data_IF_411947674996
#
_entry.id   IF_411947674996
#
_cell.length_a   1.000
_cell.length_b   1.000
_cell.length_c   1.000
_cell.angle_alpha   90.00
_cell.angle_beta   90.00
_cell.angle_gamma   90.00
#
_symmetry.space_group_name_H-M   'P 1'
#
loop_
_entity.id
_entity.type
_entity.pdbx_description
1 polymer ?
#
# COMPACT_ATOMS: atom_id res chain seq x y z
N UNK A 1 -26.80 0.52 37.21
CA UNK A 1 -26.30 1.73 37.02
C UNK A 1 -24.93 1.06 37.08
N UNK A 2 -24.92 1.46 38.76
CA UNK A 2 -23.53 0.90 39.38
C UNK A 2 -23.03 -0.69 39.26
N UNK A 3 -24.42 -1.39 39.79
CA UNK A 3 -24.16 -3.03 39.52
C UNK A 3 -23.68 -3.45 38.17
N UNK A 4 -24.20 -2.97 37.32
CA UNK A 4 -24.22 -3.11 36.14
C UNK A 4 -22.40 -3.34 35.69
N UNK A 5 -22.32 -1.32 35.81
CA UNK A 5 -20.71 -1.34 35.84
C UNK A 5 -20.30 -2.02 36.23
N UNK A 6 -19.89 -2.40 37.52
CA UNK A 6 -18.95 -3.45 38.10
C UNK A 6 -19.66 -4.67 37.46
N UNK A 7 -20.64 -5.06 37.02
CA UNK A 7 -20.44 -6.44 36.11
C UNK A 7 -19.64 -6.62 34.87
N UNK A 8 -19.86 -5.60 34.10
CA UNK A 8 -19.37 -5.05 32.89
C UNK A 8 -17.65 -5.01 33.01
N UNK A 9 -17.70 -4.13 33.76
CA UNK A 9 -15.69 -4.38 34.12
C UNK A 9 -14.99 -5.46 34.74
N UNK A 10 -15.80 -6.15 35.72
CA UNK A 10 -15.60 -7.69 36.11
C UNK A 10 -15.40 -8.59 34.59
N UNK A 11 -16.41 -8.77 33.93
CA UNK A 11 -16.52 -9.81 33.04
C UNK A 11 -15.29 -9.62 32.25
N UNK A 12 -15.59 -8.05 31.31
CA UNK A 12 -14.61 -7.69 30.14
C UNK A 12 -13.30 -7.73 30.84
N UNK A 13 -12.76 -7.51 32.04
CA UNK A 13 -11.36 -7.36 32.28
C UNK A 13 -11.33 -8.97 32.44
N UNK A 14 -11.55 -9.83 33.25
CA UNK A 14 -11.71 -11.20 32.86
C UNK A 14 -11.51 -11.87 31.72
N UNK A 15 -12.46 -11.56 30.81
CA UNK A 15 -12.15 -12.26 29.11
C UNK A 15 -10.87 -11.40 28.62
N UNK A 16 -10.89 -10.13 28.90
CA UNK A 16 -9.20 -9.47 28.48
C UNK A 16 -8.14 -10.23 29.01
N UNK A 17 -8.10 -10.55 30.22
CA UNK A 17 -7.18 -11.76 30.72
C UNK A 17 -6.87 -12.91 30.24
N UNK A 18 -7.82 -13.39 29.60
CA UNK A 18 -8.22 -14.83 29.23
C UNK A 18 -7.45 -14.63 27.62
N UNK A 19 -7.89 -13.67 27.02
CA UNK A 19 -7.62 -13.26 25.34
C UNK A 19 -5.69 -12.95 25.23
N UNK A 20 -5.33 -11.97 26.55
CA UNK A 20 -3.65 -11.64 26.46
C UNK A 20 -3.07 -13.11 26.69
N UNK A 21 -3.42 -13.92 27.49
CA UNK A 21 -3.14 -15.30 28.30
C UNK A 21 -2.96 -15.99 27.15
N UNK A 22 -4.12 -15.97 26.16
CA UNK A 22 -4.05 -17.29 25.00
C UNK A 22 -3.53 -16.34 23.73
N UNK A 23 -3.19 -14.83 23.64
CA UNK A 23 -2.20 -14.84 22.57
C UNK A 23 -0.72 -14.94 23.23
N UNK A 24 -0.36 -14.69 24.50
CA UNK A 24 1.36 -15.32 24.92
C UNK A 24 1.83 -16.50 24.51
N UNK A 25 0.30 -17.25 24.22
CA UNK A 25 0.35 -18.93 23.84
C UNK A 25 0.16 -19.23 22.62
N UNK A 26 0.27 -17.99 21.81
CA UNK A 26 0.45 -17.78 19.98
C UNK A 26 -0.80 -18.15 19.80
N UNK A 27 -2.36 -18.20 20.18
CA UNK A 27 -3.41 -19.31 20.17
C UNK A 27 -3.97 -18.05 18.78
N UNK A 28 -4.34 -16.88 18.08
CA UNK A 28 -4.89 -16.40 18.09
C UNK A 28 -4.71 -15.61 16.79
N UNK A 29 -4.33 -16.10 15.03
CA UNK A 29 -3.81 -15.97 14.11
C UNK A 29 -5.46 -15.09 13.50
N UNK A 30 -6.76 -14.75 13.61
CA UNK A 30 -7.37 -14.30 13.21
C UNK A 30 -7.85 -12.99 13.42
N UNK A 31 -7.36 -11.89 12.28
CA UNK A 31 -7.95 -10.59 12.47
C UNK A 31 -9.08 -10.00 13.64
N UNK A 32 -10.07 -10.59 13.23
CA UNK A 32 -11.11 -10.50 13.81
C UNK A 32 -11.43 -10.43 15.21
N UNK A 33 -10.75 -11.79 15.73
CA UNK A 33 -10.95 -12.01 17.15
C UNK A 33 -9.68 -10.73 18.09
N UNK A 34 -8.78 -10.39 17.34
CA UNK A 34 -7.90 -9.42 17.79
C UNK A 34 -8.52 -8.35 17.62
N UNK A 35 -9.45 -8.02 17.09
CA UNK A 35 -10.33 -6.34 17.24
C UNK A 35 -11.73 -6.73 18.02
N UNK A 36 -12.11 -7.76 18.26
CA UNK A 36 -12.81 -8.01 19.15
C UNK A 36 -11.82 -7.79 20.71
N UNK A 37 -11.04 -8.68 21.13
CA UNK A 37 -10.51 -9.11 21.93
C UNK A 37 -9.89 -7.85 22.63
N UNK A 38 -9.43 -6.75 21.57
CA UNK A 38 -8.10 -5.95 21.77
C UNK A 38 -8.93 -4.26 21.56
N UNK A 39 -9.74 -4.37 21.15
CA UNK A 39 -10.71 -2.73 20.99
C UNK A 39 -12.01 -3.46 21.45
N UNK A 40 -12.74 -3.91 21.38
CA UNK A 40 -14.10 -3.76 21.51
C UNK A 40 -14.50 -4.21 23.11
N UNK A 41 -13.72 -5.41 23.78
CA UNK A 41 -13.86 -5.20 25.01
C UNK A 41 -13.16 -4.44 26.05
N UNK A 42 -12.21 -3.71 25.55
CA UNK A 42 -11.57 -2.67 26.46
C UNK A 42 -12.43 -1.75 26.28
N UNK A 43 -13.43 -1.28 25.56
CA UNK A 43 -14.26 -0.11 25.37
C UNK A 43 -15.58 -0.25 26.35
N UNK A 44 -15.89 -1.74 26.29
CA UNK A 44 -16.77 -2.20 27.24
C UNK A 44 -16.16 -1.82 28.42
N UNK A 45 -14.94 -2.39 29.01
CA UNK A 45 -14.40 -1.97 29.94
C UNK A 45 -14.44 -0.79 30.82
N UNK A 46 -14.41 0.23 29.66
CA UNK A 46 -13.92 1.80 30.01
C UNK A 46 -15.36 2.13 30.12
N UNK A 47 -16.51 1.37 29.49
CA UNK A 47 -17.97 1.94 29.49
C UNK A 47 -18.49 1.47 31.02
N UNK A 48 -18.38 0.14 31.20
CA UNK A 48 -18.24 -0.34 32.63
C UNK A 48 -18.11 0.55 33.87
N UNK A 49 -16.59 1.25 33.92
CA UNK A 49 -15.75 2.06 34.83
C UNK A 49 -16.32 3.34 34.77
N UNK A 50 -16.94 4.07 33.74
CA UNK A 50 -17.75 5.40 33.70
C UNK A 50 -19.13 5.27 34.32
N UNK A 51 -19.85 4.12 33.87
CA UNK A 51 -20.87 3.49 34.41
C UNK A 51 -20.74 4.00 36.39
N UNK A 52 -19.95 3.51 36.80
CA UNK A 52 -19.70 3.12 38.31
C UNK A 52 -20.14 4.45 39.06
N UNK A 53 -19.32 5.56 38.70
CA UNK A 53 -19.48 6.97 39.33
C UNK A 53 -20.95 7.83 38.65
N UNK A 54 -21.20 7.26 37.14
CA UNK A 54 -22.26 8.10 36.74
C UNK A 54 -23.28 7.65 37.91
N UNK A 55 -23.42 6.36 38.10
CA UNK A 55 -24.63 5.33 38.94
C UNK A 55 -24.58 5.94 40.09
N UNK A 56 -23.17 6.23 40.71
CA UNK A 56 -22.96 6.64 42.53
C UNK A 56 -23.88 8.13 42.16
N UNK A 57 -23.51 8.90 41.12
CA UNK A 57 -24.20 10.05 41.11
C UNK A 57 -25.87 10.48 40.53
N UNK A 58 -26.32 9.25 40.12
CA UNK A 58 -27.48 9.34 39.68
C UNK A 58 -28.84 9.22 41.21
N UNK A 59 -27.80 7.81 41.94
CA UNK A 59 -27.63 8.00 43.28
C UNK A 59 -28.44 8.65 44.07
N UNK A 60 -27.12 9.25 44.47
CA UNK A 60 -27.20 10.81 45.09
C UNK A 60 -28.37 11.73 44.39
N UNK A 61 -28.36 12.21 43.57
CA UNK A 61 -29.34 13.14 42.92
C UNK A 61 -30.93 12.41 43.08
N UNK A 62 -30.73 11.29 43.25
CA UNK A 62 -32.04 10.41 43.22
C UNK A 62 -32.92 10.48 44.93
N UNK A 63 -31.73 10.25 46.17
CA UNK A 63 -31.55 10.57 47.38
C UNK A 63 -31.55 12.38 47.73
N UNK A 64 -31.20 12.73 47.47
CA UNK A 64 -31.93 14.29 47.31
C UNK A 64 -33.13 14.30 46.99
N UNK A 65 -33.60 14.00 46.17
CA UNK A 65 -35.07 14.31 45.52
C UNK A 65 -36.17 13.77 46.07
N UNK A 66 -35.48 12.30 46.84
CA UNK A 66 -36.48 11.92 48.16
C UNK A 66 -36.51 12.12 48.80
N UNK A 67 -36.01 13.73 49.63
CA UNK A 67 -35.67 14.21 51.00
C UNK A 67 -35.09 13.05 52.06
N UNK A 68 -33.79 12.52 51.19
CA UNK A 68 -33.28 11.62 52.24
C UNK A 68 -32.65 12.49 53.42
N UNK A 69 -32.47 11.80 54.50
CA UNK A 69 -31.77 12.42 55.80
C UNK A 69 -30.23 13.09 55.03
N UNK A 70 -30.11 14.07 55.92
CA UNK A 70 -28.40 14.24 56.14
C UNK A 70 -27.47 13.31 56.48
N UNK A 71 -27.96 12.21 57.28
CA UNK A 71 -27.21 11.11 57.48
C UNK A 71 -27.22 10.01 56.47
N UNK A 72 -28.12 9.94 55.12
CA UNK A 72 -28.45 9.57 54.36
C UNK A 72 -27.54 9.95 53.05
N UNK A 73 -27.03 11.18 53.30
CA UNK A 73 -26.17 11.86 52.35
C UNK A 73 -25.25 11.99 52.49
N UNK A 74 -24.50 11.69 53.74
CA UNK A 74 -23.24 11.50 54.62
C UNK A 74 -22.67 10.50 54.57
N UNK A 75 -23.80 9.02 53.98
CA UNK A 75 -23.20 7.98 53.78
C UNK A 75 -22.21 7.47 52.78
N UNK A 76 -21.90 8.77 52.31
CA UNK A 76 -20.47 9.02 50.98
C UNK A 76 -19.33 8.90 52.37
N UNK A 77 -18.37 8.26 51.65
CA UNK A 77 -17.00 8.44 52.22
C UNK A 77 -16.26 9.90 52.91
N UNK A 78 -16.62 9.76 54.14
CA UNK A 78 -15.42 10.63 54.80
C UNK A 78 -14.12 10.73 54.60
N UNK A 79 -13.48 11.28 53.87
CA UNK A 79 -11.65 11.16 53.74
C UNK A 79 -10.97 11.17 54.85
N UNK A 80 -11.54 10.59 56.27
CA UNK A 80 -10.56 10.80 56.89
C UNK A 80 -9.73 9.18 57.20
N UNK A 81 -8.57 9.14 56.82
CA UNK A 81 -7.03 8.05 56.93
C UNK A 81 -6.68 7.58 58.28
N UNK A 82 -7.47 8.37 59.02
CA UNK A 82 -6.79 7.90 60.59
C UNK A 82 -8.22 6.73 61.22
N UNK A 83 -9.29 6.64 60.14
CA UNK A 83 -9.96 5.66 60.43
C UNK A 83 -9.32 4.35 59.57
N UNK A 84 -9.14 2.72 60.22
CA UNK A 84 -8.91 1.44 59.69
C UNK A 84 -9.86 1.16 58.54
N UNK A 85 -11.08 1.62 58.43
CA UNK A 85 -11.92 0.78 57.28
C UNK A 85 -11.34 1.87 56.20
N UNK A 86 -11.35 3.35 55.99
CA UNK A 86 -11.25 4.31 54.96
C UNK A 86 -9.88 3.42 54.74
N UNK A 87 -8.73 3.43 55.04
CA UNK A 87 -7.57 3.31 54.92
C UNK A 87 -7.61 1.58 54.43
N UNK A 88 -7.96 0.47 54.58
CA UNK A 88 -8.53 -0.32 54.05
C UNK A 88 -9.18 -0.14 52.58
N UNK A 89 -10.32 0.68 52.68
CA UNK A 89 -11.08 0.90 51.53
C UNK A 89 -10.25 1.45 50.34
N UNK A 90 -9.38 2.69 50.87
CA UNK A 90 -8.51 2.78 49.94
C UNK A 90 -7.10 2.39 49.18
N UNK A 91 -6.81 1.51 49.91
CA UNK A 91 -5.89 0.38 49.67
C UNK A 91 -6.47 -0.59 48.74
N UNK A 92 -7.77 -0.89 48.91
CA UNK A 92 -8.47 -1.79 48.14
C UNK A 92 -8.86 -0.77 46.27
N UNK A 93 -9.04 0.34 46.64
CA UNK A 93 -9.32 1.41 45.61
C UNK A 93 -7.78 1.28 44.74
N UNK A 94 -6.79 2.02 45.47
CA UNK A 94 -5.32 1.70 45.12
C UNK A 94 -5.13 0.28 44.00
N UNK A 95 -5.67 -0.74 44.87
CA UNK A 95 -5.04 -2.12 44.22
C UNK A 95 -5.88 -2.62 43.23
N UNK A 96 -6.79 -1.71 42.77
CA UNK A 96 -8.77 -2.42 41.64
C UNK A 96 -7.47 -1.10 40.97
N UNK A 97 -7.47 -0.20 40.98
CA UNK A 97 -7.12 0.63 40.25
C UNK A 97 -5.60 0.40 39.54
N UNK A 98 -4.56 0.10 40.12
CA UNK A 98 -3.28 -0.83 39.65
C UNK A 98 -3.86 -1.61 38.45
N UNK A 99 -4.56 -2.56 38.80
CA UNK A 99 -4.57 -3.66 37.93
C UNK A 99 -5.30 -3.17 36.79
N UNK A 100 -6.47 -2.36 37.06
CA UNK A 100 -7.17 -1.88 36.13
C UNK A 100 -6.48 -1.40 34.80
N UNK A 101 -5.48 -0.22 35.70
CA UNK A 101 -4.27 0.00 34.54
C UNK A 101 -3.47 -0.87 34.21
N UNK A 102 -3.01 -1.81 34.15
CA UNK A 102 -2.01 -2.83 33.99
C UNK A 102 -2.70 -3.54 32.92
N UNK A 103 -4.54 -4.13 32.91
CA UNK A 103 -5.24 -4.65 32.09
C UNK A 103 -5.44 -3.83 31.15
N UNK A 104 -5.46 -2.64 31.41
CA UNK A 104 -5.96 -1.52 30.10
C UNK A 104 -4.81 -1.27 29.37
N UNK A 105 -3.07 -1.27 30.01
CA UNK A 105 -2.05 -0.96 29.50
C UNK A 105 -1.68 -2.29 28.39
N UNK A 106 -1.76 -3.30 29.33
CA UNK A 106 -1.68 -4.47 28.15
C UNK A 106 -2.73 -4.94 27.13
N UNK A 107 -4.21 -4.68 27.24
CA UNK A 107 -4.72 -4.56 26.46
C UNK A 107 -4.38 -3.43 24.89
N UNK A 108 -4.17 -2.27 25.26
CA UNK A 108 -3.65 -1.61 24.78
C UNK A 108 -2.29 -1.66 23.94
N UNK A 109 -1.25 -1.75 24.64
CA UNK A 109 -0.10 -2.57 23.97
C UNK A 109 -0.85 -3.58 22.83
N UNK A 110 -1.45 -4.63 23.15
CA UNK A 110 -1.89 -5.66 21.75
C UNK A 110 -2.63 -4.98 21.08
N UNK A 111 -3.51 -4.24 21.17
CA UNK A 111 -4.73 -3.52 20.38
C UNK A 111 -3.50 -2.86 19.32
N UNK A 112 -2.54 -2.28 19.94
CA UNK A 112 -1.24 -1.07 18.95
C UNK A 112 -1.25 -2.32 17.93
N UNK A 113 -0.48 -3.42 18.40
CA UNK A 113 0.51 -4.63 17.94
C UNK A 113 -0.35 -5.46 16.88
N UNK A 114 -1.31 -5.64 16.95
CA UNK A 114 -2.30 -6.33 16.06
C UNK A 114 -2.91 -5.24 15.10
N UNK A 115 -3.02 -3.59 15.05
CA UNK A 115 -3.41 -2.88 14.30
C UNK A 115 -2.27 -2.35 13.39
N UNK A 116 -1.08 -3.14 13.97
CA UNK A 116 0.21 -2.61 12.65
C UNK A 116 0.85 -3.80 11.89
N UNK A 117 -0.12 -5.17 12.10
CA UNK A 117 -0.19 -6.32 11.00
C UNK A 117 -0.57 -6.21 9.52
N UNK A 118 0.27 -7.14 9.21
CA UNK A 118 -0.20 -7.27 7.62
C UNK A 118 -1.95 -7.53 7.35
N UNK A 119 -2.11 -8.93 8.46
CA UNK A 119 -3.31 -9.23 8.41
C UNK A 119 -4.29 -8.43 8.90
N UNK A 120 -4.21 -7.62 9.93
CA UNK A 120 -4.92 -6.14 10.12
C UNK A 120 -5.40 -5.54 8.79
N UNK A 121 -4.09 -5.09 8.66
CA UNK A 121 -4.62 -4.28 7.66
C UNK A 121 -4.68 -4.65 6.01
N UNK A 122 -4.79 -5.76 5.65
CA UNK A 122 -5.13 -6.48 4.36
C UNK A 122 -6.33 -7.10 4.24
N UNK A 123 -6.84 -7.36 5.28
CA UNK A 123 -7.95 -8.55 5.96
C UNK A 123 -9.03 -7.94 6.64
N UNK A 124 -9.11 -7.31 7.21
CA UNK A 124 -9.95 -6.68 7.91
C UNK A 124 -10.75 -5.65 6.92
N UNK A 125 -10.92 -5.23 6.46
CA UNK A 125 -11.13 -4.22 5.18
C UNK A 125 -11.51 -5.10 3.90
N UNK A 126 -11.55 -6.77 3.98
CA UNK A 126 -11.36 -7.56 3.01
C UNK A 126 -11.76 -7.02 1.51
N UNK A 127 -12.96 -6.12 1.46
CA UNK A 127 -13.61 -5.80 0.34
C UNK A 127 -12.43 -4.36 -0.27
N UNK A 128 -11.80 -3.69 0.78
CA UNK A 128 -11.96 -1.79 0.19
C UNK A 128 -10.53 -2.15 0.02
N UNK A 129 -9.58 -3.26 0.79
CA UNK A 129 -8.06 -3.88 0.60
C UNK A 129 -8.04 -4.82 -0.21
N UNK A 130 -8.91 -5.62 -0.69
CA UNK A 130 -8.53 -6.37 -1.47
C UNK A 130 -7.34 -6.44 -2.65
N UNK A 131 -7.63 -5.08 -3.58
CA UNK A 131 -6.92 -4.81 -4.82
C UNK A 131 -5.44 -4.51 -4.13
N UNK A 132 -5.18 -3.84 -2.78
CA UNK A 132 -3.82 -3.16 -2.23
C UNK A 132 -3.29 -4.42 -1.76
N UNK A 133 -3.87 -4.87 -1.14
CA UNK A 133 -3.21 -6.69 -0.45
C UNK A 133 -2.79 -7.61 -1.53
N UNK A 134 -3.93 -8.05 -2.22
CA UNK A 134 -3.00 -8.79 -3.66
C UNK A 134 -1.98 -8.32 -3.89
N UNK A 135 -2.06 -7.10 -4.91
CA UNK A 135 -0.87 -6.94 -5.46
C UNK A 135 0.56 -6.59 -4.43
N UNK A 136 0.20 -6.19 -2.89
CA UNK A 136 1.49 -6.23 -2.00
C UNK A 136 2.11 -7.57 -2.04
N UNK A 137 1.27 -9.10 -1.61
CA UNK A 137 1.51 -10.43 -1.51
C UNK A 137 2.34 -10.78 -2.91
N UNK A 138 2.20 -10.63 -4.28
CA UNK A 138 3.06 -10.16 -5.32
C UNK A 138 4.05 -9.58 -5.49
N UNK A 139 4.27 -9.01 -4.66
CA UNK A 139 5.74 -7.75 -4.80
C UNK A 139 6.94 -7.70 -4.56
N UNK A 140 8.00 -7.35 -4.72
CA UNK A 140 9.42 -7.15 -4.28
C UNK A 140 9.20 -6.97 -2.32
N UNK A 141 7.77 -6.28 -2.07
CA UNK A 141 7.76 -5.95 -0.90
C UNK A 141 6.94 -6.39 0.65
N UNK A 142 6.36 -7.43 -0.64
CA UNK A 142 5.39 -8.95 0.76
C UNK A 142 5.71 -9.30 1.44
N UNK A 143 7.21 -8.51 1.96
CA UNK A 143 7.94 -9.35 3.41
C UNK A 143 8.07 -8.14 4.40
N UNK A 144 7.35 -6.66 4.29
CA UNK A 144 8.05 -5.16 4.52
C UNK A 144 6.26 -5.08 4.99
N UNK A 145 5.91 -4.68 6.65
CA UNK A 145 5.14 -4.61 6.78
C UNK A 145 4.24 -3.02 6.47
N UNK A 146 3.17 -3.12 6.16
CA UNK A 146 1.90 -2.08 5.84
C UNK A 146 3.07 -0.52 6.85
N UNK A 147 3.35 -1.19 7.59
CA UNK A 147 3.36 0.29 8.81
C UNK A 147 4.32 0.41 8.65
N UNK A 148 5.68 0.02 8.11
CA UNK A 148 7.17 0.67 7.41
C UNK A 148 6.68 1.61 6.58
N UNK A 149 5.86 1.34 5.61
CA UNK A 149 5.74 2.41 5.21
C UNK A 149 4.02 3.30 4.83
N UNK A 150 3.52 3.03 5.67
CA UNK A 150 1.94 3.88 5.71
C UNK A 150 1.74 4.93 6.72
N UNK A 151 2.55 4.27 7.81
CA UNK A 151 3.14 5.17 9.07
C UNK A 151 4.36 5.50 9.78
N UNK A 152 5.33 4.59 9.26
CA UNK A 152 7.13 4.76 9.47
C UNK A 152 6.94 5.49 11.46
N UNK A 153 8.48 5.55 12.10
CA UNK A 153 8.76 5.61 13.01
C UNK A 153 8.33 6.83 13.44
N UNK A 154 8.09 6.95 15.10
CA UNK A 154 7.96 8.10 15.68
C UNK A 154 6.36 8.16 15.99
N UNK A 155 6.17 8.98 17.62
CA UNK A 155 5.44 9.61 18.49
C UNK A 155 3.94 10.24 17.57
N UNK A 156 4.32 11.06 17.20
CA UNK A 156 3.73 12.15 16.17
C UNK A 156 3.04 11.55 15.16
N UNK A 157 3.77 10.58 13.71
CA UNK A 157 3.05 9.78 12.96
C UNK A 157 2.28 9.17 13.66
N UNK A 158 2.45 8.15 14.36
CA UNK A 158 2.08 7.01 14.87
C UNK A 158 0.62 7.61 15.59
N UNK A 159 0.66 9.22 16.40
CA UNK A 159 -0.73 9.53 16.62
C UNK A 159 -1.30 10.17 15.61
N UNK A 160 -1.09 10.73 14.42
CA UNK A 160 -1.59 10.97 13.04
C UNK A 160 -2.00 10.05 12.36
N UNK A 161 -1.47 8.91 12.10
CA UNK A 161 -2.22 7.73 11.27
C UNK A 161 -3.54 6.64 12.19
N UNK A 162 -3.31 6.96 13.28
CA UNK A 162 -4.46 6.47 14.29
C UNK A 162 -5.66 6.91 14.00
N UNK A 163 -5.28 9.06 14.43
CA UNK A 163 -6.82 9.68 14.40
C UNK A 163 -7.29 9.22 12.44
N UNK A 164 -5.98 9.08 11.45
CA UNK A 164 -7.03 8.97 9.92
C UNK A 164 -7.32 7.68 10.35
N UNK A 165 -6.83 6.41 10.59
CA UNK A 165 -7.76 5.60 10.84
C UNK A 165 -9.26 5.44 10.99
N UNK A 166 -9.01 6.37 12.23
CA UNK A 166 -10.09 6.29 12.78
C UNK A 166 -11.51 7.26 11.72
N UNK A 167 -11.10 8.23 10.99
CA UNK A 167 -11.50 8.53 9.76
C UNK A 167 -12.15 7.67 9.09
N UNK A 168 -10.93 6.88 8.99
CA UNK A 168 -11.62 5.78 7.37
C UNK A 168 -12.35 4.72 7.87
N UNK A 169 -11.94 4.31 9.29
CA UNK A 169 -12.98 3.26 9.92
C UNK A 169 -14.82 3.93 9.44
N UNK A 170 -14.67 5.36 10.25
CA UNK A 170 -16.14 6.06 10.14
C UNK A 170 -16.51 6.11 8.16
N UNK A 171 -15.82 6.26 7.36
CA UNK A 171 -16.20 6.57 5.86
C UNK A 171 -16.83 4.89 5.57
N UNK A 172 -15.38 4.22 5.69
CA UNK A 172 -15.96 2.62 5.55
C UNK A 172 -17.71 2.32 6.30
N UNK A 173 -18.04 2.31 7.75
CA UNK A 173 -18.85 2.21 8.28
C UNK A 173 -20.52 2.55 7.57
N UNK A 174 -19.98 4.03 7.20
CA UNK A 174 -21.14 4.70 6.08
C UNK A 174 -21.25 4.87 4.75
N UNK A 175 -20.37 3.85 4.14
CA UNK A 175 -20.21 3.79 2.74
C UNK A 175 -19.87 4.80 1.95
N UNK A 176 -19.11 5.82 2.44
CA UNK A 176 -18.34 7.36 1.86
C UNK A 176 -17.19 7.40 1.20
N UNK A 177 -16.10 6.08 0.88
CA UNK A 177 -15.18 6.28 0.57
C UNK A 177 -15.18 6.17 -1.14
N UNK A 178 -13.79 6.32 -1.53
CA UNK A 178 -14.07 6.55 -2.83
C UNK A 178 -13.37 5.11 -3.85
N UNK A 179 -14.00 4.90 -4.37
CA UNK A 179 -14.25 3.84 -5.69
C UNK A 179 -13.50 4.51 -7.61
N UNK A 180 -12.29 3.78 -7.44
CA UNK A 180 -10.92 3.31 -6.55
C UNK A 180 -10.45 4.29 -5.49
N UNK A 181 -9.27 3.91 -5.03
CA UNK A 181 -8.55 4.57 -3.94
C UNK A 181 -7.71 5.24 -4.76
N UNK A 182 -7.87 6.56 -5.01
CA UNK A 182 -6.71 7.41 -6.05
C UNK A 182 -5.64 7.93 -5.24
N UNK A 183 -4.45 7.78 -6.08
CA UNK A 183 -3.07 8.02 -5.40
C UNK A 183 -3.06 9.63 -6.66
N UNK A 184 -2.70 10.56 -5.73
CA UNK A 184 -1.30 10.81 -4.73
C UNK A 184 -1.92 10.13 -3.00
N UNK A 185 -1.40 10.12 -2.02
CA UNK A 185 -2.26 9.82 -0.76
C UNK A 185 -1.71 11.09 -0.20
N UNK A 186 -2.54 11.99 0.43
CA UNK A 186 -1.72 13.23 1.12
C UNK A 186 -1.66 13.17 2.33
N UNK A 187 -1.67 12.05 2.92
CA UNK A 187 -1.77 11.73 4.02
C UNK A 187 -0.52 10.89 5.00
N UNK A 188 0.42 10.64 3.74
CA UNK A 188 1.82 9.42 4.27
C UNK A 188 2.90 10.99 4.26
N UNK A 189 3.85 10.05 4.80
CA UNK A 189 5.21 10.62 4.94
C UNK A 189 5.97 11.00 3.57
N UNK A 190 7.01 12.14 3.95
CA UNK A 190 7.63 12.37 2.77
C UNK A 190 8.41 10.66 2.44
N UNK A 191 8.43 10.89 1.31
CA UNK A 191 9.03 9.29 0.62
C UNK A 191 10.62 9.29 1.04
N UNK A 192 11.16 10.26 0.99
CA UNK A 192 12.43 10.24 1.66
C UNK A 192 12.63 9.62 2.91
N UNK A 193 11.90 9.88 3.73
CA UNK A 193 12.30 9.67 4.82
C UNK A 193 11.43 8.05 5.64
N UNK A 194 11.08 7.44 4.43
CA UNK A 194 10.33 6.00 4.11
C UNK A 194 11.36 4.81 3.40
N UNK A 195 11.62 5.56 2.10
CA UNK A 195 12.12 4.81 1.21
C UNK A 195 13.95 4.59 1.83
N UNK A 196 14.64 6.06 1.98
CA UNK A 196 15.98 6.02 2.17
C UNK A 196 16.18 5.01 3.75
N UNK A 197 15.35 4.49 4.51
CA UNK A 197 15.85 3.42 5.23
C UNK A 197 16.33 2.59 4.77
N UNK A 198 15.87 2.06 3.59
CA UNK A 198 16.33 0.65 2.78
C UNK A 198 16.87 1.13 1.69
N UNK A 199 16.55 1.99 0.91
CA UNK A 199 17.25 2.65 -0.75
C UNK A 199 17.55 3.87 -0.31
N UNK A 200 19.16 3.71 0.16
CA UNK A 200 20.36 5.05 0.01
C UNK A 200 20.10 5.94 -1.19
N UNK A 201 19.61 6.82 -2.23
CA UNK A 201 20.20 7.31 -3.34
C UNK A 201 21.61 7.96 -3.59
N UNK A 202 22.47 7.70 -2.27
CA UNK A 202 23.73 8.03 -2.30
C UNK A 202 24.56 6.75 -2.62
N UNK A 203 24.50 5.32 -2.68
CA UNK A 203 25.22 4.18 -2.71
C UNK A 203 24.29 3.92 -4.42
N UNK A 204 25.55 4.21 -4.86
CA UNK A 204 25.60 3.53 -6.58
C UNK A 204 25.42 2.26 -6.77
N UNK A 205 24.37 2.13 -8.02
CA UNK A 205 23.89 1.06 -7.87
C UNK A 205 24.43 0.12 -9.01
N UNK A 206 25.16 0.90 -10.06
CA UNK A 206 25.35 0.76 -11.51
C UNK A 206 24.13 0.34 -12.71
N UNK A 207 24.53 0.29 -13.51
CA UNK A 207 23.91 -0.20 -14.33
C UNK A 207 23.04 -1.32 -14.59
N UNK A 208 21.48 -1.44 -15.01
CA UNK A 208 20.60 -2.67 -14.60
C UNK A 208 20.13 -3.35 -15.52
N UNK A 209 20.64 -4.71 -15.82
CA UNK A 209 20.32 -5.66 -16.98
C UNK A 209 18.80 -5.75 -17.02
N UNK A 210 17.95 -5.62 -17.89
CA UNK A 210 16.54 -6.12 -18.06
C UNK A 210 16.39 -6.59 -19.29
N UNK A 211 15.65 -7.57 -18.95
CA UNK A 211 15.26 -8.74 -20.19
C UNK A 211 14.20 -8.40 -20.05
N UNK A 212 13.26 -8.22 -21.07
CA UNK A 212 11.54 -8.00 -21.18
C UNK A 212 11.18 -9.14 -22.19
N UNK A 213 10.60 -9.99 -21.44
CA UNK A 213 9.82 -11.26 -22.82
C UNK A 213 8.45 -11.04 -22.69
N UNK A 214 8.08 -10.85 -24.24
CA UNK A 214 6.72 -10.68 -24.70
C UNK A 214 6.36 -11.98 -25.76
N UNK A 215 5.08 -12.41 -25.92
CA UNK A 215 4.53 -12.99 -26.78
C UNK A 215 3.52 -12.53 -27.74
N UNK A 216 3.91 -12.88 -28.94
CA UNK A 216 2.42 -12.93 -30.25
C UNK A 216 0.88 -13.07 -29.42
N UNK A 217 -0.15 -12.40 -30.09
CA UNK A 217 -1.64 -13.27 -30.01
C UNK A 217 -1.75 -13.75 -31.55
N UNK A 218 -0.37 -14.29 -32.13
CA UNK A 218 -0.76 -15.61 -32.95
C UNK A 218 -0.61 -16.90 -32.83
N UNK A 219 -1.32 -17.82 -33.51
CA UNK A 219 -1.19 -19.35 -32.82
C UNK A 219 0.19 -19.60 -32.34
N UNK A 220 1.04 -19.18 -32.44
CA UNK A 220 2.37 -20.17 -32.09
C UNK A 220 2.76 -19.34 -30.50
N UNK A 221 2.08 -18.00 -30.05
CA UNK A 221 2.40 -17.51 -29.26
C UNK A 221 3.74 -16.31 -29.37
N UNK A 222 4.32 -16.58 -30.85
CA UNK A 222 5.67 -16.00 -31.27
C UNK A 222 6.17 -15.52 -30.15
N UNK A 223 7.30 -15.50 -29.44
CA UNK A 223 8.37 -14.65 -28.66
C UNK A 223 9.28 -13.77 -28.98
N UNK A 224 9.21 -12.85 -28.16
CA UNK A 224 9.63 -11.74 -28.43
C UNK A 224 10.63 -11.27 -27.51
N UNK A 225 11.92 -10.96 -27.58
CA UNK A 225 12.90 -10.97 -26.24
C UNK A 225 13.76 -9.65 -26.94
N UNK A 226 13.33 -8.56 -25.86
CA UNK A 226 14.40 -7.26 -25.53
C UNK A 226 15.25 -6.93 -24.27
N UNK A 227 16.56 -7.20 -24.80
CA UNK A 227 17.45 -7.36 -23.42
C UNK A 227 18.17 -5.43 -23.18
N UNK A 228 17.98 -4.40 -22.01
CA UNK A 228 18.77 -3.35 -22.10
C UNK A 228 19.00 -2.98 -20.64
N UNK A 229 20.56 -2.03 -20.54
CA UNK A 229 20.95 -1.82 -19.61
C UNK A 229 19.98 -0.35 -19.48
N UNK A 230 19.82 -0.52 -17.85
CA UNK A 230 19.17 0.95 -17.68
C UNK A 230 19.98 1.27 -16.92
N UNK A 231 20.37 2.81 -17.27
CA UNK A 231 21.40 3.85 -16.57
C UNK A 231 20.61 4.39 -15.34
N UNK A 232 20.56 3.20 -14.64
CA UNK A 232 19.95 3.82 -12.67
C UNK A 232 21.12 4.71 -12.23
N UNK A 233 22.12 4.10 -12.49
CA UNK A 233 23.06 4.99 -11.63
C UNK A 233 23.08 5.13 -10.33
N UNK A 234 22.97 6.50 -9.54
CA UNK A 234 23.81 7.32 -8.87
C UNK A 234 24.92 7.28 -8.34
N UNK A 235 25.38 7.63 -6.75
CA UNK A 235 26.60 7.94 -6.07
C UNK A 235 26.74 9.52 -6.10
N UNK A 236 27.95 9.76 -5.44
CA UNK A 236 28.43 10.99 -5.24
C UNK A 236 29.22 11.36 -6.14
N UNK A 237 29.31 13.14 -6.43
CA UNK A 237 30.60 13.55 -7.00
C UNK A 237 31.73 13.42 -5.47
N UNK A 238 31.75 13.18 -4.20
CA UNK A 238 32.80 12.67 -3.48
C UNK A 238 33.47 11.52 -3.31
N UNK A 239 32.76 10.57 -4.22
CA UNK A 239 32.84 9.22 -4.50
C UNK A 239 33.40 8.87 -6.13
N UNK A 240 33.52 10.07 -7.26
CA UNK A 240 33.53 9.90 -8.13
C UNK A 240 33.18 9.15 -9.40
N UNK A 241 31.73 8.53 -8.51
CA UNK A 241 31.08 7.84 -9.68
C UNK A 241 29.48 8.65 -9.57
N UNK A 242 29.31 8.95 -10.35
CA UNK A 242 27.90 9.94 -10.36
C UNK A 242 27.17 9.82 -12.08
N UNK A 243 26.13 9.89 -12.13
CA UNK A 243 25.28 9.08 -13.41
C UNK A 243 23.77 9.07 -13.29
N UNK A 244 23.34 8.94 -14.24
CA UNK A 244 22.21 7.85 -14.48
C UNK A 244 21.10 8.79 -13.83
N UNK A 245 20.06 8.10 -13.98
CA UNK A 245 18.82 8.51 -13.86
C UNK A 245 18.38 8.92 -12.38
N UNK A 246 18.88 8.20 -11.29
CA UNK A 246 19.04 8.38 -9.89
C UNK A 246 19.66 10.05 -9.41
N UNK A 247 20.90 9.85 -9.73
CA UNK A 247 21.86 11.17 -10.02
C UNK A 247 21.15 12.91 -10.54
N UNK A 248 20.58 12.29 -11.88
CA UNK A 248 19.70 13.79 -12.31
C UNK A 248 18.67 14.02 -10.81
N UNK A 249 17.70 12.95 -10.34
CA UNK A 249 16.42 13.19 -10.19
C UNK A 249 16.10 13.27 -8.40
N UNK A 250 17.06 12.49 -8.18
CA UNK A 250 16.92 12.06 -6.61
C UNK A 250 17.85 12.79 -6.00
N UNK A 251 18.96 12.54 -6.31
CA UNK A 251 20.56 12.95 -5.39
C UNK A 251 20.58 14.33 -4.94
N UNK A 252 21.71 14.42 -3.71
CA UNK A 252 21.69 16.13 -3.34
C UNK A 252 22.06 17.40 -3.84
N UNK A 253 22.98 16.63 -4.49
CA UNK A 253 23.41 17.51 -5.52
C UNK A 253 22.48 18.03 -6.57
N UNK A 254 21.57 17.92 -7.13
CA UNK A 254 20.04 18.24 -7.58
C UNK A 254 19.58 17.96 -6.80
N UNK A 255 18.74 19.71 -7.69
CA UNK A 255 16.93 19.56 -6.91
C UNK A 255 15.90 20.24 -7.92
N UNK A 256 15.58 19.16 -8.41
CA UNK A 256 13.90 19.06 -8.98
C UNK A 256 12.60 19.52 -8.28
N UNK A 257 11.83 20.53 -8.99
CA UNK A 257 11.05 21.17 -8.71
C UNK A 257 9.97 20.95 -10.09
N UNK A 258 8.82 20.57 -9.54
CA UNK A 258 7.38 20.69 -10.80
C UNK A 258 6.00 20.74 -10.24
N UNK A 259 5.34 21.54 -11.33
CA UNK A 259 3.75 22.01 -11.27
C UNK A 259 3.13 20.79 -12.11
N UNK A 260 2.21 20.68 -11.68
CA UNK A 260 1.60 19.77 -12.48
C UNK A 260 0.20 19.72 -12.58
N UNK A 261 -0.72 20.29 -13.83
CA UNK A 261 -1.79 20.82 -14.08
C UNK A 261 -3.03 19.63 -13.08
N UNK A 262 -2.50 18.19 -12.79
CA UNK A 262 -3.80 17.36 -12.90
C UNK A 262 -3.04 17.01 -10.96
N UNK A 263 -4.38 16.60 -10.38
CA UNK A 263 -3.31 15.91 -9.23
C UNK A 263 -2.87 14.44 -9.18
N UNK A 264 -2.70 13.84 -10.23
CA UNK A 264 -2.52 12.49 -10.21
C UNK A 264 -1.00 12.71 -11.04
N UNK A 265 -0.81 13.87 -11.13
CA UNK A 265 0.92 14.70 -11.54
C UNK A 265 1.09 13.84 -13.00
N UNK A 266 0.34 13.73 -13.99
CA UNK A 266 0.81 13.21 -15.10
C UNK A 266 0.89 14.02 -16.01
N UNK A 267 0.51 15.21 -16.40
CA UNK A 267 0.35 16.30 -16.72
C UNK A 267 1.46 17.50 -16.61
N UNK A 268 2.66 17.89 -16.15
CA UNK A 268 3.52 18.80 -16.03
C UNK A 268 3.73 19.53 -17.18
N UNK A 269 3.61 20.94 -16.55
CA UNK A 269 3.42 22.36 -17.22
C UNK A 269 5.00 23.05 -16.87
N UNK A 270 5.27 22.64 -15.80
CA UNK A 270 6.82 23.83 -15.59
C UNK A 270 7.86 22.87 -14.78
N UNK A 271 8.91 22.84 -14.78
CA UNK A 271 10.36 22.33 -14.35
C UNK A 271 11.20 23.54 -13.94
N UNK A 272 11.81 23.47 -12.55
CA UNK A 272 13.01 24.35 -12.20
C UNK A 272 14.19 22.94 -11.62
N UNK A 273 15.08 22.84 -12.01
CA UNK A 273 16.01 22.16 -11.58
C UNK A 273 17.20 23.65 -11.21
N UNK A 274 17.55 23.00 -9.93
CA UNK A 274 18.89 23.71 -9.54
C UNK A 274 20.13 22.69 -9.73
N UNK A 275 20.96 22.69 -9.97
CA UNK A 275 22.59 21.93 -9.89
C UNK A 275 23.33 22.41 -9.32
N UNK A 276 24.39 21.41 -8.82
CA UNK A 276 25.00 20.88 -7.64
C UNK A 276 25.72 22.14 -7.12
N UNK A 277 26.38 23.47 -8.21
CA UNK A 277 27.22 24.31 -8.49
C UNK A 277 25.85 25.75 -8.38
N UNK A 278 24.67 25.40 -7.85
CA UNK A 278 23.75 26.40 -7.90
C UNK A 278 23.04 26.87 -8.88
N UNK A 279 23.17 26.95 -10.08
CA UNK A 279 22.70 26.90 -11.11
C UNK A 279 21.38 26.36 -11.30
N UNK A 280 20.37 27.41 -11.39
CA UNK A 280 19.06 27.55 -11.75
C UNK A 280 18.38 27.46 -13.30
N UNK A 281 17.34 26.50 -13.77
CA UNK A 281 17.44 26.22 -14.84
C UNK A 281 15.40 26.31 -15.07
N UNK A 282 14.92 26.75 -15.87
CA UNK A 282 13.38 27.00 -15.44
C UNK A 282 13.19 26.41 -16.97
N UNK A 283 12.36 25.04 -16.81
CA UNK A 283 11.98 24.38 -18.11
C UNK A 283 10.22 24.79 -18.08
N UNK A 284 9.84 25.15 -19.21
CA UNK A 284 8.44 24.93 -19.98
C UNK A 284 8.22 25.16 -21.35
N UNK A 285 7.05 24.19 -21.79
CA UNK A 285 7.13 24.12 -23.27
C UNK A 285 7.06 25.74 -23.91
N UNK A 286 7.20 25.66 -25.28
CA UNK A 286 6.63 27.10 -26.30
C UNK A 286 5.67 27.70 -26.19
N UNK A 287 5.00 28.79 -25.97
CA UNK A 287 3.97 29.23 -26.17
C UNK A 287 3.22 29.03 -24.93
N UNK A 288 3.74 28.26 -23.63
CA UNK A 288 2.59 27.81 -22.27
C UNK A 288 2.72 29.16 -21.62
N UNK A 289 1.79 29.54 -21.07
CA UNK A 289 1.98 30.32 -20.25
C UNK A 289 2.29 29.94 -18.48
N UNK A 290 3.56 30.63 -17.83
CA UNK A 290 4.16 30.26 -17.15
C UNK A 290 2.93 30.11 -15.47
N UNK A 291 2.74 29.18 -14.86
CA UNK A 291 1.98 29.08 -13.80
C UNK A 291 2.20 30.24 -13.01
N UNK A 292 1.70 30.56 -12.31
CA UNK A 292 1.76 31.95 -11.15
C UNK A 292 2.62 31.92 -10.22
N UNK A 293 3.22 32.86 -9.80
CA UNK A 293 4.28 32.79 -9.11
C UNK A 293 4.25 31.94 -7.89
N UNK A 294 2.77 32.16 -7.23
CA UNK A 294 2.05 31.38 -6.04
C UNK A 294 1.98 29.77 -6.25
N UNK A 295 1.77 29.03 -7.56
CA UNK A 295 1.78 28.27 -7.70
C UNK A 295 3.39 27.49 -8.04
N UNK A 296 3.99 28.06 -8.17
CA UNK A 296 5.77 27.90 -8.61
C UNK A 296 6.34 27.72 -7.04
N UNK A 297 5.92 28.83 -6.15
CA UNK A 297 6.56 28.61 -5.02
C UNK A 297 6.08 27.38 -4.13
N UNK A 298 4.45 26.72 -4.26
CA UNK A 298 4.60 25.69 -3.74
C UNK A 298 4.36 24.15 -4.31
N UNK A 299 5.34 24.67 -5.90
CA UNK A 299 5.69 23.85 -6.20
C UNK A 299 5.99 22.19 -5.53
N UNK A 300 6.22 20.92 -6.28
CA UNK A 300 6.20 19.65 -5.43
C UNK A 300 7.89 19.29 -5.67
N UNK A 301 8.63 19.09 -4.79
CA UNK A 301 10.21 18.71 -5.09
C UNK A 301 9.92 17.47 -5.42
N UNK A 302 10.74 16.95 -6.70
CA UNK A 302 10.89 15.90 -6.84
C UNK A 302 10.90 14.81 -5.88
N UNK A 303 10.67 13.64 -5.36
CA UNK A 303 10.93 12.59 -4.96
C UNK A 303 10.71 10.77 -5.50
N UNK A 304 10.97 9.93 -4.77
CA UNK A 304 10.90 8.78 -4.82
C UNK A 304 9.86 8.27 -5.75
N UNK A 305 8.88 8.97 -5.26
CA UNK A 305 7.15 8.15 -5.29
C UNK A 305 7.04 8.82 -7.12
N UNK A 306 7.49 9.73 -7.15
CA UNK A 306 7.24 10.49 -8.71
C UNK A 306 6.98 9.96 -9.69
N UNK A 307 8.34 8.68 -8.94
CA UNK A 307 9.00 7.65 -10.42
C UNK A 307 8.11 6.34 -9.93
N UNK A 308 8.49 5.88 -8.72
CA UNK A 308 8.19 4.43 -7.77
C UNK A 308 7.08 5.32 -7.32
N UNK A 309 5.57 5.29 -7.70
CA UNK A 309 4.37 5.83 -7.36
C UNK A 309 3.68 4.61 -7.22
N UNK A 310 3.98 3.05 -7.78
CA UNK A 310 3.91 1.60 -7.38
C UNK A 310 4.89 0.82 -7.20
N UNK A 311 5.75 1.06 -5.54
CA UNK A 311 6.93 -0.01 -5.03
C UNK A 311 5.75 -1.44 -4.48
N UNK A 312 4.89 -1.51 -4.68
CA UNK A 312 4.30 -2.72 -4.36
C UNK A 312 3.26 -2.75 -4.91
N UNK A 313 2.28 -1.97 -4.72
CA UNK A 313 0.92 -1.92 -5.42
C UNK A 313 1.17 -2.23 -7.16
N UNK A 314 1.27 -2.97 -7.69
CA UNK A 314 0.75 -3.21 -8.62
C UNK A 314 0.18 -3.76 -9.71
N UNK A 315 -0.31 -3.08 -10.68
CA UNK A 315 -0.92 -4.13 -11.60
C UNK A 315 -1.13 -3.99 -12.90
N UNK A 316 -0.85 -4.97 -13.13
CA UNK A 316 -0.55 -5.18 -14.91
C UNK A 316 -1.61 -5.56 -15.86
N UNK A 317 -0.96 -4.78 -16.98
CA UNK A 317 -1.71 -5.07 -17.96
C UNK A 317 -2.19 -6.46 -18.30
N UNK A 318 -3.11 -6.69 -18.96
CA UNK A 318 -3.38 -8.07 -19.00
C UNK A 318 -2.70 -8.74 -20.34
N UNK A 319 -2.19 -7.83 -21.38
CA UNK A 319 -0.75 -8.65 -21.98
C UNK A 319 0.46 -9.01 -21.66
N UNK A 320 0.84 -8.09 -20.12
CA UNK A 320 2.27 -8.34 -19.63
C UNK A 320 1.99 -9.22 -18.87
N UNK A 321 0.87 -8.86 -18.07
CA UNK A 321 0.20 -10.39 -17.27
C UNK A 321 0.37 -11.58 -17.80
N UNK A 322 0.05 -12.26 -18.72
CA UNK A 322 0.12 -13.15 -19.62
C UNK A 322 1.55 -13.19 -20.41
N UNK A 323 2.42 -12.61 -20.30
CA UNK A 323 4.02 -12.31 -21.12
C UNK A 323 4.41 -13.12 -20.10
N UNK A 324 4.26 -12.62 -19.07
CA UNK A 324 4.70 -13.37 -17.49
C UNK A 324 4.77 -14.58 -17.37
N UNK A 325 2.70 -15.53 -17.40
CA UNK A 325 2.64 -16.32 -17.26
C UNK A 325 3.19 -16.97 -17.96
N UNK A 326 3.42 -17.19 -19.71
CA UNK A 326 3.96 -17.98 -20.42
C UNK A 326 5.58 -17.83 -20.61
N UNK A 327 6.10 -16.78 -19.82
CA UNK A 327 7.84 -16.95 -19.83
C UNK A 327 8.19 -17.90 -18.48
N UNK A 328 6.98 -18.38 -17.64
CA UNK A 328 7.26 -19.17 -16.39
C UNK A 328 6.42 -20.61 -16.68
N UNK A 329 5.83 -20.52 -17.33
CA UNK A 329 5.10 -21.91 -17.69
C UNK A 329 5.17 -21.88 -19.32
N UNK A 330 6.57 -22.59 -19.57
CA UNK A 330 7.23 -22.25 -21.42
C UNK A 330 6.12 -23.06 -22.32
N UNK A 331 5.34 -24.67 -21.66
CA UNK A 331 4.12 -25.58 -21.80
C UNK A 331 3.23 -24.38 -22.56
N UNK A 332 2.69 -23.40 -22.28
CA UNK A 332 1.48 -22.85 -22.60
C UNK A 332 1.69 -22.09 -23.81
N UNK A 333 2.54 -22.12 -24.43
CA UNK A 333 2.96 -21.87 -25.61
C UNK A 333 2.54 -22.82 -26.85
N UNK A 334 2.63 -23.74 -26.27
CA UNK A 334 2.04 -25.44 -27.11
C UNK A 334 0.36 -25.33 -27.52
N UNK A 335 -0.40 -24.34 -26.40
CA UNK A 335 -1.81 -23.67 -26.29
C UNK A 335 -2.08 -22.84 -27.84
N UNK A 336 -2.87 -23.63 -28.87
CA UNK A 336 -2.92 -22.15 -29.54
C UNK A 336 -3.64 -21.08 -29.79
N UNK A 337 -3.12 -20.06 -29.79
CA UNK A 337 -3.75 -18.65 -29.34
C UNK A 337 -3.66 -17.71 -28.04
N UNK A 338 -3.08 -19.05 -27.33
CA UNK A 338 -3.42 -19.25 -25.74
C UNK A 338 -2.92 -17.42 -24.90
N UNK A 339 -1.98 -16.37 -25.21
CA UNK A 339 -2.37 -15.06 -24.60
C UNK A 339 -3.22 -14.60 -25.63
N UNK A 340 -3.88 -14.67 -26.72
CA UNK A 340 -4.51 -14.07 -27.37
C UNK A 340 -5.83 -14.26 -26.64
N UNK A 341 -6.73 -15.47 -26.06
CA UNK A 341 -7.66 -16.30 -25.83
C UNK A 341 -7.75 -15.49 -24.15
N UNK A 342 -6.69 -15.59 -23.52
CA UNK A 342 -6.62 -15.33 -22.25
C UNK A 342 -6.60 -13.60 -21.56
N UNK A 343 -6.30 -13.14 -22.66
CA UNK A 343 -6.03 -11.04 -22.77
C UNK A 343 -7.80 -11.10 -23.21
N UNK A 344 -8.38 -11.54 -24.35
CA UNK A 344 -9.61 -11.25 -24.36
C UNK A 344 -10.87 -11.59 -23.27
N UNK A 345 -10.38 -12.69 -22.50
CA UNK A 345 -11.35 -12.87 -21.35
C UNK A 345 -10.84 -12.39 -20.33
N UNK A 346 -9.78 -11.73 -20.04
CA UNK A 346 -9.50 -10.72 -19.18
C UNK A 346 -10.19 -9.51 -19.01
N UNK A 347 -10.13 -9.20 -20.34
CA UNK A 347 -10.52 -7.56 -20.78
C UNK A 347 -12.27 -7.59 -20.70
N UNK A 348 -12.71 -8.69 -20.12
CA UNK A 348 -14.25 -8.86 -19.86
C UNK A 348 -14.80 -8.70 -18.62
N UNK A 349 -16.01 -7.57 -18.42
CA UNK A 349 -16.50 -6.72 -17.67
C UNK A 349 -17.21 -8.15 -16.58
N UNK A 350 -17.07 -8.19 -15.66
CA UNK A 350 -17.82 -9.24 -15.16
C UNK A 350 -18.44 -8.16 -13.54
N UNK A 351 -19.31 -8.83 -12.51
CA UNK A 351 -20.01 -8.67 -11.59
C UNK A 351 -19.28 -8.75 -10.39
N UNK A 352 -18.47 -9.50 -10.52
CA UNK A 352 -17.05 -9.44 -9.07
C UNK A 352 -16.11 -10.09 -9.14
N UNK A 353 -14.95 -10.30 -8.49
CA UNK A 353 -13.99 -10.96 -8.83
C UNK A 353 -13.97 -12.29 -8.70
N UNK A 354 -14.44 -12.51 -7.65
CA UNK A 354 -14.68 -14.56 -8.13
C UNK A 354 -15.62 -14.34 -9.41
N UNK A 355 -16.64 -13.74 -9.71
CA UNK A 355 -17.08 -14.22 -10.88
C UNK A 355 -16.19 -14.11 -12.21
N UNK A 356 -15.43 -13.21 -11.95
CA UNK A 356 -14.38 -12.53 -13.36
C UNK A 356 -13.46 -14.09 -13.12
N UNK A 357 -13.00 -14.36 -12.26
CA UNK A 357 -12.00 -15.64 -12.26
C UNK A 357 -12.54 -16.65 -13.02
N UNK A 358 -13.90 -17.26 -12.66
CA UNK A 358 -14.64 -18.14 -12.98
C UNK A 358 -14.58 -18.62 -14.24
N UNK A 359 -15.19 -16.71 -14.91
CA UNK A 359 -15.51 -16.82 -16.37
C UNK A 359 -14.31 -16.87 -16.88
N UNK A 360 -13.21 -15.90 -16.59
CA UNK A 360 -11.85 -15.97 -17.73
C UNK A 360 -11.60 -17.67 -17.37
N UNK A 361 -11.30 -18.30 -16.49
CA UNK A 361 -11.13 -19.82 -16.46
C UNK A 361 -12.09 -20.70 -17.62
N UNK A 362 -13.42 -20.55 -17.15
CA UNK A 362 -14.63 -21.30 -18.70
C UNK A 362 -14.24 -21.05 -19.70
N UNK A 363 -13.93 -19.30 -20.32
CA UNK A 363 -13.84 -18.77 -21.61
C UNK A 363 -12.74 -19.58 -21.74
N UNK A 364 -11.44 -19.62 -21.52
CA UNK A 364 -10.28 -20.31 -22.34
C UNK A 364 -10.55 -22.00 -22.00
N UNK A 365 -11.06 -22.37 -20.87
CA UNK A 365 -11.40 -24.03 -21.55
C UNK A 365 -11.94 -24.39 -22.07
N UNK A 366 -13.37 -23.31 -22.63
CA UNK A 366 -14.76 -23.24 -23.32
C UNK A 366 -14.11 -23.49 -25.10
N UNK A 367 -13.00 -22.58 -25.16
CA UNK A 367 -12.15 -22.32 -26.15
C UNK A 367 -11.31 -23.53 -27.25
N UNK A 368 -10.84 -24.44 -26.01
CA UNK A 368 -10.53 -25.18 -26.35
C UNK A 368 -11.34 -26.72 -26.56
N UNK A 369 -12.02 -26.65 -25.69
CA UNK A 369 -13.04 -27.70 -25.73
C UNK A 369 -14.31 -27.34 -27.28
N UNK A 370 -14.02 -26.54 -28.07
CA UNK A 370 -14.61 -26.38 -28.99
C UNK A 370 -14.13 -26.60 -29.99
N UNK A 371 -12.62 -25.26 -30.16
CA UNK A 371 -11.82 -25.07 -31.44
C UNK A 371 -10.61 -26.06 -31.63
N UNK A 372 -10.56 -27.03 -30.67
CA UNK A 372 -9.50 -28.22 -30.61
C UNK A 372 -9.35 -28.60 -30.15
N UNK A 373 -10.68 -29.90 -30.23
CA UNK A 373 -11.23 -30.58 -29.14
C UNK A 373 -9.91 -31.76 -29.16
N UNK A 374 -9.35 -31.95 -30.03
CA UNK A 374 -8.52 -32.99 -30.25
C UNK A 374 -7.40 -32.92 -29.21
N UNK A 375 -6.70 -31.92 -29.21
CA UNK A 375 -5.59 -31.27 -27.90
C UNK A 375 -6.03 -31.03 -26.62
N UNK A 376 -7.57 -31.09 -26.70
CA UNK A 376 -8.15 -30.74 -25.02
C UNK A 376 -8.39 -32.14 -24.48
N UNK A 377 -8.71 -33.15 -25.39
CA UNK A 377 -8.82 -34.94 -25.22
C UNK A 377 -7.22 -35.14 -25.31
N UNK A 378 -6.09 -35.13 -25.63
CA UNK A 378 -4.82 -35.48 -25.83
C UNK A 378 -3.75 -35.04 -24.49
N UNK A 379 -3.98 -33.28 -24.35
CA UNK A 379 -3.88 -33.25 -23.04
C UNK A 379 -4.74 -32.17 -22.50
N UNK A 380 -5.39 -32.92 -21.44
CA UNK A 380 -6.55 -31.75 -20.96
C UNK A 380 -6.13 -30.80 -19.70
N UNK A 381 -5.20 -31.69 -18.95
CA UNK A 381 -4.22 -30.74 -18.14
C UNK A 381 -3.81 -29.99 -18.24
N UNK A 382 -3.46 -29.53 -19.78
CA UNK A 382 -2.23 -28.56 -20.05
C UNK A 382 -3.55 -27.44 -20.28
N UNK A 383 -4.67 -27.47 -21.09
CA UNK A 383 -5.53 -26.74 -21.11
C UNK A 383 -6.08 -26.31 -19.29
N UNK A 384 -6.78 -27.49 -18.28
CA UNK A 384 -6.85 -26.66 -17.69
C UNK A 384 -5.76 -25.93 -16.54
N UNK A 385 -4.95 -26.25 -16.76
CA UNK A 385 -3.93 -25.15 -15.95
C UNK A 385 -3.44 -24.04 -16.73
N UNK A 386 -3.51 -23.76 -18.11
CA UNK A 386 -3.73 -22.48 -18.92
C UNK A 386 -4.70 -21.60 -18.64
N UNK A 387 -6.07 -22.40 -18.69
CA UNK A 387 -7.22 -21.36 -17.90
C UNK A 387 -7.24 -21.07 -16.73
N UNK A 388 -6.42 -21.90 -15.80
CA UNK A 388 -6.60 -22.12 -14.45
C UNK A 388 -5.18 -20.25 -14.22
N UNK A 389 -4.32 -20.17 -15.19
CA UNK A 389 -3.42 -19.38 -15.40
C UNK A 389 -4.25 -18.07 -15.33
N UNK A 390 -5.00 -18.00 -16.46
CA UNK A 390 -5.22 -17.09 -17.28
C UNK A 390 -6.59 -16.34 -16.47
N UNK A 391 -7.19 -17.16 -15.15
CA UNK A 391 -7.73 -17.14 -14.10
C UNK A 391 -7.03 -15.99 -13.02
N UNK A 392 -5.98 -16.78 -12.69
CA UNK A 392 -5.04 -15.80 -12.03
C UNK A 392 -4.55 -14.63 -12.08
N UNK A 393 -3.84 -14.27 -13.71
CA UNK A 393 -3.96 -13.51 -14.02
C UNK A 393 -4.92 -11.86 -14.08
N UNK A 394 -6.14 -12.22 -13.82
CA UNK A 394 -7.76 -11.40 -13.90
C UNK A 394 -7.67 -11.34 -12.17
N UNK A 395 -7.71 -12.52 -11.37
CA UNK A 395 -7.34 -12.49 -10.19
C UNK A 395 -6.39 -11.18 -9.49
N UNK A 396 -5.20 -11.07 -10.19
CA UNK A 396 -4.27 -10.27 -9.56
C UNK A 396 -4.54 -8.59 -10.45
N UNK A 397 -5.40 -8.49 -11.44
CA UNK A 397 -5.26 -7.58 -12.49
C UNK A 397 -6.73 -6.71 -11.93
N UNK A 398 -7.86 -7.31 -11.79
CA UNK A 398 -9.39 -6.70 -11.89
C UNK A 398 -9.94 -6.96 -10.47
N UNK A 399 -10.09 -5.59 -10.08
CA UNK A 399 -11.45 -5.98 -8.86
C UNK A 399 -12.90 -4.73 -8.82
N UNK A 400 -13.48 -5.90 -9.78
CA UNK A 400 -14.69 -4.86 -9.92
C UNK A 400 -15.58 -4.01 -8.63
N UNK A 401 -15.27 -4.70 -7.41
CA UNK A 401 -16.19 -3.80 -6.51
C UNK A 401 -15.49 -2.26 -5.47
N UNK A 402 -14.25 -2.45 -6.11
CA UNK A 402 -13.21 -1.22 -6.00
C UNK A 402 -12.82 -0.38 -7.49
N UNK A 403 -13.53 -0.83 -8.62
CA UNK A 403 -13.22 0.05 -9.79
C UNK A 403 -11.70 -0.11 -10.02
N UNK A 404 -11.01 -0.89 -9.45
CA UNK A 404 -9.54 -0.97 -9.44
C UNK A 404 -9.31 -2.07 -10.92
N UNK A 405 -8.37 -1.41 -11.51
CA UNK A 405 -8.13 -2.21 -12.65
C UNK A 405 -6.34 -1.86 -13.08
N UNK A 406 -6.21 -2.07 -13.64
CA UNK A 406 -4.51 -1.44 -14.29
C UNK A 406 -4.40 0.01 -14.99
N UNK A 407 -5.97 0.23 -15.50
CA UNK A 407 -5.97 1.55 -16.32
C UNK A 407 -5.96 2.81 -15.12
N UNK A 408 -6.97 2.21 -14.24
CA UNK A 408 -7.09 3.57 -13.13
C UNK A 408 -5.65 3.32 -11.92
N UNK A 409 -4.98 2.44 -12.25
CA UNK A 409 -3.66 2.91 -11.17
C UNK A 409 -2.15 2.66 -12.11
N UNK A 410 -1.54 4.24 -12.48
CA UNK A 410 -0.86 4.67 -13.57
C UNK A 410 0.81 4.08 -12.53
N UNK A 411 1.25 4.27 -13.70
CA UNK A 411 2.66 3.19 -13.08
C UNK A 411 3.91 4.12 -13.38
N UNK A 412 4.64 4.71 -12.81
CA UNK A 412 5.65 6.21 -13.63
C UNK A 412 6.84 5.48 -13.46
N UNK A 413 7.32 4.35 -13.39
CA UNK A 413 8.55 3.52 -12.60
C UNK A 413 9.25 3.36 -15.31
N UNK A 414 8.20 4.18 -15.98
CA UNK A 414 9.00 3.79 -17.29
C UNK A 414 8.22 4.40 -17.88
N UNK A 415 8.12 4.38 -19.54
CA UNK A 415 7.03 4.62 -20.23
C UNK A 415 6.11 3.82 -21.85
N UNK A 416 6.41 2.70 -21.14
CA UNK A 416 5.87 1.51 -22.25
C UNK A 416 4.16 1.50 -21.28
N UNK A 417 3.92 1.77 -20.42
CA UNK A 417 1.98 1.71 -20.50
C UNK A 417 1.53 3.11 -19.89
N UNK A 418 2.70 3.80 -19.58
CA UNK A 418 1.92 5.32 -19.09
C UNK A 418 3.29 6.02 -19.24
N UNK A 419 2.53 7.73 -19.49
CA UNK A 419 4.01 8.57 -19.84
C UNK A 419 5.36 8.40 -19.21
N UNK A 420 5.25 8.16 -17.75
CA UNK A 420 6.31 8.25 -17.12
C UNK A 420 7.57 8.95 -16.91
N UNK A 421 8.74 8.62 -17.29
CA UNK A 421 9.58 9.52 -17.37
C UNK A 421 8.98 10.97 -19.25
N UNK A 422 8.57 10.58 -19.65
CA UNK A 422 8.05 11.07 -21.08
C UNK A 422 7.05 12.83 -20.28
N UNK A 423 6.55 12.39 -19.56
CA UNK A 423 5.84 13.42 -18.46
C UNK A 423 6.80 15.38 -18.68
N UNK A 424 8.03 15.10 -18.70
CA UNK A 424 8.50 15.83 -19.18
C UNK A 424 10.04 15.42 -19.76
N UNK A 425 9.89 14.16 -20.06
CA UNK A 425 11.11 14.05 -21.42
C UNK A 425 10.23 13.92 -22.57
N UNK A 426 10.31 15.50 -23.49
CA UNK A 426 9.36 15.41 -24.50
C UNK A 426 9.94 16.09 -25.64
N UNK A 427 11.47 16.57 -25.74
CA UNK A 427 12.16 17.48 -26.35
C UNK A 427 11.32 18.65 -26.50
N UNK A 428 10.10 18.91 -25.63
CA UNK A 428 9.51 20.65 -25.68
C UNK A 428 9.90 21.10 -24.66
N UNK A 429 9.86 20.98 -23.30
CA UNK A 429 10.12 21.22 -22.47
C UNK A 429 11.77 21.72 -22.22
N UNK A 430 11.94 23.23 -22.62
CA UNK A 430 12.87 24.15 -23.24
C UNK A 430 13.62 25.26 -21.98
N UNK A 431 14.46 26.05 -21.72
CA UNK A 431 14.34 27.40 -21.26
C UNK A 431 13.96 28.14 -22.29
N UNK A 432 14.20 29.18 -21.72
CA UNK A 432 13.28 30.84 -22.12
C UNK A 432 14.22 31.04 -23.76
N UNK A 433 15.42 30.80 -23.36
CA UNK A 433 16.40 31.21 -24.42
C UNK A 433 16.84 30.44 -25.49
N UNK A 434 16.36 29.04 -25.04
CA UNK A 434 16.50 27.20 -25.90
C UNK A 434 17.45 27.23 -25.75
N UNK A 435 18.16 27.87 -25.02
CA UNK A 435 19.94 26.75 -24.63
C UNK A 435 19.84 25.62 -24.09
N UNK A 436 18.99 25.04 -23.20
CA UNK A 436 18.59 23.90 -22.33
C UNK A 436 17.61 23.20 -23.02
N UNK A 437 16.99 22.01 -23.49
CA UNK A 437 15.81 21.27 -23.70
C UNK A 437 16.17 19.83 -22.82
N UNK A 438 15.22 19.55 -22.07
CA UNK A 438 14.99 18.39 -21.82
C UNK A 438 15.24 17.00 -22.77
N UNK A 439 15.81 16.38 -23.02
CA UNK A 439 16.06 15.53 -23.89
C UNK A 439 15.38 14.24 -23.64
N UNK A 440 14.57 13.85 -25.00
CA UNK A 440 13.85 12.55 -24.90
C UNK A 440 14.77 11.63 -25.39
N UNK A 441 16.18 11.30 -26.15
CA UNK A 441 17.06 10.49 -26.17
C UNK A 441 16.70 9.75 -25.05
N UNK A 442 16.44 8.30 -26.34
CA UNK A 442 16.85 6.92 -25.97
C UNK A 442 17.87 6.70 -24.60
N UNK A 443 18.91 6.69 -25.51
CA UNK A 443 20.42 6.87 -24.77
C UNK A 443 20.64 7.46 -23.24
N UNK A 444 19.93 8.18 -23.40
CA UNK A 444 19.91 9.07 -22.24
C UNK A 444 19.24 8.32 -20.51
N UNK A 445 18.80 7.26 -20.96
CA UNK A 445 18.27 6.46 -19.72
C UNK A 445 18.47 5.16 -20.17
N UNK A 446 18.56 4.24 -21.07
CA UNK A 446 18.65 2.83 -21.15
C UNK A 446 19.65 2.48 -22.58
N UNK A 447 20.31 1.55 -22.86
CA UNK A 447 20.98 1.26 -23.90
C UNK A 447 20.30 -0.49 -24.11
N UNK A 448 20.11 -0.32 -25.49
CA UNK A 448 19.15 -1.71 -26.62
C UNK A 448 20.57 -2.81 -26.78
N UNK A 449 20.91 -3.79 -26.30
CA UNK A 449 21.51 -4.66 -26.25
C UNK A 449 21.01 -5.92 -27.32
N UNK A 450 19.67 -6.19 -26.97
CA UNK A 450 18.70 -6.89 -28.45
C UNK A 450 17.48 -6.53 -28.32
N UNK A 451 16.78 -6.21 -29.26
CA UNK A 451 15.68 -5.71 -29.36
C UNK A 451 15.10 -7.20 -30.43
N UNK A 452 13.66 -7.08 -29.93
CA UNK A 452 12.92 -8.01 -30.32
C UNK A 452 13.53 -9.36 -31.21
N UNK A 453 14.32 -9.85 -30.16
CA UNK A 453 14.49 -11.50 -31.18
C UNK A 453 13.77 -12.16 -30.55
N UNK A 454 13.88 -13.20 -31.67
CA UNK A 454 12.75 -14.48 -31.76
C UNK A 454 13.58 -15.64 -30.38
N UNK A 455 15.05 -15.50 -30.15
CA UNK A 455 15.62 -16.49 -29.07
C UNK A 455 15.76 -15.83 -28.25
N UNK A 456 16.23 -16.62 -26.70
CA UNK A 456 16.31 -15.67 -25.59
C UNK A 456 18.00 -15.29 -25.79
N UNK A 457 18.04 -14.18 -24.79
CA UNK A 457 18.96 -13.73 -25.14
C UNK A 457 20.40 -14.12 -23.80
N UNK A 458 21.37 -14.96 -24.64
CA UNK A 458 22.59 -15.59 -23.92
C UNK A 458 23.29 -14.72 -23.46
N UNK A 459 23.16 -13.71 -22.36
CA UNK A 459 25.06 -12.86 -22.21
C UNK A 459 25.84 -14.21 -21.54
N UNK A 460 26.66 -14.08 -22.33
CA UNK A 460 28.30 -14.85 -21.63
C UNK A 460 28.65 -14.24 -20.05
N UNK A 461 28.28 -14.79 -19.21
CA UNK A 461 28.95 -14.24 -17.57
C UNK A 461 30.25 -14.38 -17.69
N UNK A 462 31.24 -13.10 -18.05
CA UNK A 462 32.27 -12.65 -17.44
C UNK A 462 32.06 -13.03 -15.80
N UNK A 463 32.03 -13.64 -15.13
CA UNK A 463 32.59 -13.39 -13.45
C UNK A 463 33.75 -12.83 -13.53
N UNK A 464 34.01 -11.44 -13.23
CA UNK A 464 35.23 -10.79 -12.49
C UNK A 464 35.33 -12.03 -11.25
N UNK A 465 36.70 -12.15 -11.30
CA UNK A 465 36.72 -12.99 -10.16
C UNK A 465 37.18 -11.87 -8.81
N UNK A 466 36.37 -11.34 -7.97
CA UNK A 466 36.71 -10.47 -7.19
C UNK A 466 38.14 -11.48 -6.14
#
# INVERSE_FOLDING_TARGET
>A
MTIAGIVLTTLSGLLIIVFVIAQLWGGLDNPYIGLFAYVVLPAIFVLGLIEIPIGMWRRRRKLIREGATEEELTAFPKLDFNDPNMRRFATIVIIMTALNTVILGAASFFAVEEMETVSFCGETCHTIMQPEFTAYQNSPHSRVACVDCHIGPGASWFVKSKLDGLRQVWHTAIGTYQHPITTPLHTLRPARETCEQCHWPNKHHGDKLRIFSRYGSDEKNTPSYTAMLLRTGGGSLDIGRAGGIHWWHIYSDNRIRFVSSDESREEIEWVELTTADGETRVYSRDGDELPPQETRDAARIMDCIDCHNRPTHTFHPPGKAMDWIIDTHPDLVDLPFYKRQAVAAINGEYDSHSAGMAAVQKAVADFYATEYPELAAEDPELVARGAEWAAQAYGKTVFPAMDTNWETHSNNIGHDDFPGCMRCHDDEMSTSDGEHTIPMDCETCHVFLVEDSPDYPEFAYALEAD
#
